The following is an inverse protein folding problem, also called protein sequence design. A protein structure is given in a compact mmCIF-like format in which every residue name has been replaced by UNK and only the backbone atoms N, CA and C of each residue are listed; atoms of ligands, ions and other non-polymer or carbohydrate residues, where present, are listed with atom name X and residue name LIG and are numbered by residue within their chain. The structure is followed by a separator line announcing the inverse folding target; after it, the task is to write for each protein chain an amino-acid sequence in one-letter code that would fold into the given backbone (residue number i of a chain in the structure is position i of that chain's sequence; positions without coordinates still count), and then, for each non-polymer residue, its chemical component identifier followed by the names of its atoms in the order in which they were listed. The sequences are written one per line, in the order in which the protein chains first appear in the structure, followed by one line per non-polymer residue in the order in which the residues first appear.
data_IF_458952716610
#
_entry.id   IF_458952716610
#
_cell.length_a   1.000
_cell.length_b   1.000
_cell.length_c   1.000
_cell.angle_alpha   90.00
_cell.angle_beta   90.00
_cell.angle_gamma   90.00
#
_symmetry.space_group_name_H-M   'P 1'
#
loop_
_entity.id
_entity.type
_entity.pdbx_description
1 polymer ?
#
# COMPACT_ATOMS: atom_id res chain seq x y z
N UNK A 1 20.62 21.49 19.36
CA UNK A 1 20.00 21.01 18.48
C UNK A 1 19.90 20.42 17.14
N UNK A 2 20.46 19.31 16.57
CA UNK A 2 21.10 18.49 15.52
C UNK A 2 20.01 19.61 14.38
N UNK A 3 20.59 20.46 13.49
CA UNK A 3 20.66 21.15 12.24
C UNK A 3 20.06 20.17 10.73
N UNK A 4 19.90 20.77 9.76
CA UNK A 4 19.63 19.72 8.43
C UNK A 4 21.15 19.81 7.83
N UNK A 5 21.66 20.93 7.97
CA UNK A 5 22.99 20.87 8.02
C UNK A 5 24.10 19.68 8.73
N UNK A 6 24.00 19.68 9.76
CA UNK A 6 24.64 18.61 9.85
C UNK A 6 24.10 17.28 9.59
N UNK A 7 23.28 16.63 9.17
CA UNK A 7 22.75 15.40 8.10
C UNK A 7 23.64 15.46 7.30
N UNK A 8 24.18 16.11 6.82
CA UNK A 8 25.26 16.18 5.59
C UNK A 8 24.51 15.58 3.93
N UNK A 9 23.74 15.89 4.32
CA UNK A 9 22.86 16.85 2.92
C UNK A 9 23.42 17.43 1.73
N UNK A 10 23.27 17.52 0.52
CA UNK A 10 23.76 18.25 -0.39
C UNK A 10 23.82 19.98 -0.32
N UNK A 11 24.80 21.24 -0.40
CA UNK A 11 23.95 22.69 -0.45
C UNK A 11 23.14 22.35 -1.56
N UNK A 12 22.84 22.22 -2.48
CA UNK A 12 21.31 22.27 -3.35
C UNK A 12 19.95 21.74 -2.36
N UNK A 13 20.13 20.80 -2.02
CA UNK A 13 19.28 19.88 -1.29
C UNK A 13 18.86 20.96 0.21
N UNK A 14 19.88 21.46 1.07
CA UNK A 14 19.78 22.49 1.92
C UNK A 14 19.35 23.06 1.91
N UNK A 15 19.51 24.01 0.36
CA UNK A 15 18.45 25.25 0.49
C UNK A 15 17.21 25.49 -0.16
N UNK A 16 17.21 23.95 -0.70
CA UNK A 16 15.72 23.35 -1.08
C UNK A 16 14.79 23.13 -0.03
N UNK A 17 15.48 23.13 1.24
CA UNK A 17 14.90 22.18 2.73
C UNK A 17 14.27 24.12 3.56
N UNK A 18 15.36 24.73 3.15
CA UNK A 18 15.34 26.37 3.49
C UNK A 18 13.91 26.76 3.13
N UNK A 19 14.17 27.36 1.50
CA UNK A 19 13.14 27.66 0.89
C UNK A 19 11.83 26.93 0.86
N UNK A 20 11.80 25.72 1.45
CA UNK A 20 10.33 25.05 1.64
C UNK A 20 9.85 25.50 3.56
N UNK A 21 10.96 26.25 3.96
CA UNK A 21 10.15 26.69 5.37
C UNK A 21 10.96 25.83 6.41
N UNK A 22 11.76 24.90 6.12
CA UNK A 22 11.99 24.12 7.63
C UNK A 22 13.52 24.27 7.98
N UNK A 23 13.22 24.65 9.29
CA UNK A 23 14.53 24.93 10.40
C UNK A 23 15.20 23.70 10.83
N UNK A 24 14.45 22.41 11.49
CA UNK A 24 14.84 21.29 12.22
C UNK A 24 14.55 19.94 11.68
N UNK A 25 15.27 18.82 11.46
CA UNK A 25 14.65 17.79 10.88
C UNK A 25 14.14 17.30 12.18
N UNK A 26 13.24 16.68 11.60
CA UNK A 26 12.32 15.44 12.90
C UNK A 26 13.22 14.37 13.41
N UNK A 27 12.81 13.58 14.19
CA UNK A 27 13.42 12.62 14.86
C UNK A 27 13.35 11.65 13.96
N UNK A 28 12.86 11.30 12.83
CA UNK A 28 13.10 9.91 12.30
C UNK A 28 13.78 10.75 10.78
N UNK A 29 13.88 11.89 10.52
CA UNK A 29 14.27 12.62 9.52
C UNK A 29 15.99 12.43 9.92
N UNK A 30 16.63 12.96 11.12
CA UNK A 30 17.58 12.71 12.01
C UNK A 30 18.58 11.74 12.36
N UNK A 31 17.36 10.74 12.30
CA UNK A 31 17.95 9.35 12.80
C UNK A 31 18.60 8.66 11.29
N UNK A 32 17.78 8.46 10.31
CA UNK A 32 17.82 8.19 9.27
C UNK A 32 18.80 8.76 8.10
N UNK A 33 18.37 10.11 7.68
CA UNK A 33 18.89 10.52 6.50
C UNK A 33 20.64 10.27 6.70
N UNK A 34 21.20 10.36 7.81
CA UNK A 34 22.65 10.12 7.37
C UNK A 34 23.23 8.69 7.04
N UNK A 35 22.17 7.43 7.66
CA UNK A 35 22.20 6.41 7.31
C UNK A 35 21.94 6.15 5.83
N UNK A 36 21.16 6.61 5.46
CA UNK A 36 20.67 6.93 3.88
C UNK A 36 21.65 7.20 3.16
N UNK A 37 22.57 8.20 3.03
CA UNK A 37 23.76 9.05 2.86
C UNK A 37 24.65 7.70 2.40
N UNK A 38 25.17 6.98 3.63
CA UNK A 38 26.36 6.46 3.72
C UNK A 38 25.96 4.43 2.84
N UNK A 39 24.98 4.69 2.33
CA UNK A 39 24.02 3.67 1.44
C UNK A 39 23.77 2.35 2.40
N UNK A 40 23.62 2.55 3.92
CA UNK A 40 23.11 1.42 4.81
C UNK A 40 21.43 1.61 4.52
N UNK A 41 21.49 0.07 4.57
CA UNK A 41 20.17 -0.31 4.73
C UNK A 41 19.25 0.24 5.56
N UNK A 42 18.18 0.91 6.05
CA UNK A 42 17.24 1.75 7.08
C UNK A 42 16.07 0.87 7.13
N UNK A 43 15.56 0.56 8.70
CA UNK A 43 13.84 0.35 9.15
C UNK A 43 13.63 1.47 10.07
N UNK A 44 12.74 2.30 9.53
CA UNK A 44 11.93 3.95 9.96
C UNK A 44 10.99 3.39 10.16
N UNK A 45 10.62 3.23 11.53
CA UNK A 45 9.21 2.95 12.15
C UNK A 45 8.83 4.72 12.90
N UNK A 46 8.08 5.18 12.52
CA UNK A 46 7.34 6.65 12.94
C UNK A 46 6.02 6.72 12.20
N UNK A 47 4.90 7.39 12.99
CA UNK A 47 3.50 7.57 12.10
C UNK A 47 3.36 8.52 11.05
N UNK A 48 2.42 8.36 10.50
CA UNK A 48 2.23 9.51 9.16
C UNK A 48 2.66 10.88 9.67
N UNK A 49 2.41 11.79 9.20
CA UNK A 49 3.16 13.29 9.11
C UNK A 49 4.67 13.39 9.42
N UNK A 50 5.31 12.39 10.62
CA UNK A 50 6.62 12.67 11.49
C UNK A 50 7.95 13.15 10.26
N UNK A 51 7.24 12.99 8.95
CA UNK A 51 8.55 13.05 7.75
C UNK A 51 9.28 12.20 7.56
N UNK A 52 8.55 11.27 7.56
CA UNK A 52 8.98 9.38 6.52
C UNK A 52 9.61 10.00 5.30
N UNK A 53 8.44 10.52 4.59
CA UNK A 53 9.09 10.75 3.19
C UNK A 53 10.04 11.74 2.84
N UNK A 54 10.42 12.73 3.42
CA UNK A 54 11.67 13.55 3.42
C UNK A 54 12.53 12.54 3.88
N UNK A 55 12.88 11.67 4.94
CA UNK A 55 13.89 10.94 5.03
C UNK A 55 14.50 10.06 4.93
N UNK A 56 13.61 10.03 3.31
CA UNK A 56 14.30 9.25 1.81
C UNK A 56 14.36 10.26 0.99
N UNK A 57 13.23 11.30 1.01
CA UNK A 57 13.68 11.85 -0.44
C UNK A 57 15.10 12.94 -0.60
N UNK A 58 15.22 13.35 0.82
CA UNK A 58 16.38 14.75 0.51
C UNK A 58 17.83 13.58 0.71
N UNK A 59 18.01 12.48 1.22
CA UNK A 59 18.72 11.72 0.71
C UNK A 59 19.68 11.12 -0.43
N UNK A 60 18.18 11.17 -1.46
CA UNK A 60 18.20 10.22 -2.14
C UNK A 60 18.48 11.41 -2.92
N UNK A 61 17.77 12.96 -3.26
CA UNK A 61 18.14 13.62 -4.16
C UNK A 61 19.53 13.83 -4.12
N UNK A 62 20.04 14.27 -3.01
CA UNK A 62 21.94 14.23 -2.32
C UNK A 62 22.69 13.02 -3.29
N UNK A 63 22.22 11.88 -3.16
CA UNK A 63 22.74 10.49 -3.95
C UNK A 63 22.58 10.87 -5.27
N UNK A 64 21.54 11.08 -6.02
CA UNK A 64 21.53 10.75 -7.57
C UNK A 64 21.98 12.49 -8.30
N UNK A 65 22.52 13.20 -7.47
CA UNK A 65 23.36 14.02 -8.15
C UNK A 65 24.69 13.45 -9.06
N UNK A 66 25.30 12.35 -8.96
CA UNK A 66 26.00 11.56 -9.16
C UNK A 66 25.33 10.74 -10.35
N UNK A 67 26.22 10.26 -11.47
CA UNK A 67 25.52 9.37 -12.27
C UNK A 67 23.99 9.98 -13.46
N UNK A 68 23.55 9.51 -14.17
CA UNK A 68 22.44 9.37 -14.91
C UNK A 68 21.36 8.12 -15.04
N UNK A 69 20.02 8.00 -15.44
CA UNK A 69 19.29 7.14 -15.73
C UNK A 69 19.59 6.93 -16.88
N UNK A 70 19.20 5.34 -17.33
CA UNK A 70 19.30 4.87 -18.13
C UNK A 70 17.61 4.74 -19.24
N UNK A 71 17.38 4.58 -20.26
CA UNK A 71 16.21 4.27 -21.15
C UNK A 71 15.42 3.05 -20.89
N UNK A 72 14.56 2.96 -20.03
CA UNK A 72 14.12 1.88 -19.53
C UNK A 72 14.60 1.28 -18.36
N UNK A 73 15.53 1.60 -17.77
CA UNK A 73 16.19 1.12 -16.68
C UNK A 73 16.33 2.37 -15.54
N UNK A 74 15.26 2.14 -14.47
CA UNK A 74 15.59 3.38 -13.62
C UNK A 74 16.86 2.92 -12.35
N UNK A 75 17.06 4.11 -11.83
CA UNK A 75 18.00 3.83 -10.69
C UNK A 75 17.74 3.93 -9.35
N UNK A 76 16.24 4.23 -9.20
CA UNK A 76 15.34 4.37 -7.63
C UNK A 76 14.17 3.84 -7.92
N UNK A 77 13.71 2.54 -7.30
CA UNK A 77 12.27 2.16 -7.07
C UNK A 77 11.67 3.07 -5.52
N UNK A 78 10.57 3.44 -5.40
CA UNK A 78 10.04 3.89 -4.33
C UNK A 78 8.60 2.86 -4.62
N UNK A 79 7.78 2.38 -3.45
CA UNK A 79 6.76 1.36 -3.78
C UNK A 79 6.11 2.29 -2.32
N UNK A 80 4.77 2.84 -3.49
CA UNK A 80 3.42 3.52 -2.11
C UNK A 80 2.21 2.36 -2.35
N UNK A 81 1.50 2.06 -1.33
CA UNK A 81 0.15 1.42 -1.69
C UNK A 81 -0.63 2.20 -2.22
N UNK A 82 -0.62 3.45 -1.93
CA UNK A 82 -2.28 4.01 -2.69
C UNK A 82 -1.45 4.97 -3.99
N UNK A 83 -2.25 5.06 -4.96
CA UNK A 83 -2.13 6.26 -6.26
C UNK A 83 -1.52 7.24 -6.01
N UNK A 84 -1.80 8.01 -5.35
CA UNK A 84 -1.88 9.67 -4.13
C UNK A 84 -0.43 9.38 -3.28
N UNK A 85 -0.34 8.66 -2.65
CA UNK A 85 0.99 8.53 -1.90
C UNK A 85 1.66 8.58 -2.56
N UNK A 86 1.81 7.89 -3.90
CA UNK A 86 3.10 8.20 -5.21
C UNK A 86 2.61 9.59 -6.13
N UNK A 87 1.37 9.70 -5.91
CA UNK A 87 1.77 11.64 -6.51
C UNK A 87 2.09 12.24 -5.40
N UNK A 88 1.89 11.96 -4.21
CA UNK A 88 2.75 13.24 -2.92
C UNK A 88 4.38 12.82 -3.07
N UNK A 89 4.55 11.56 -2.98
CA UNK A 89 6.08 11.46 -3.42
C UNK A 89 6.58 12.48 -4.29
N UNK A 90 5.85 12.12 -6.00
CA UNK A 90 6.65 12.66 -7.12
C UNK A 90 6.33 14.58 -6.82
N UNK A 91 5.45 14.93 -6.13
CA UNK A 91 5.03 16.22 -5.89
C UNK A 91 6.46 16.98 -4.81
N UNK A 92 6.97 15.84 -3.84
CA UNK A 92 8.12 15.75 -2.88
C UNK A 92 9.35 16.03 -4.11
N UNK A 93 9.61 15.16 -4.66
CA UNK A 93 10.71 15.82 -5.71
C UNK A 93 10.48 16.79 -6.49
N UNK A 94 9.23 17.30 -6.67
CA UNK A 94 9.40 18.28 -7.67
C UNK A 94 9.83 19.78 -6.79
N UNK A 95 9.00 19.33 -5.65
CA UNK A 95 9.36 20.62 -4.74
C UNK A 95 10.67 20.95 -3.72
N UNK A 96 11.75 19.68 -3.41
CA UNK A 96 13.16 19.89 -3.19
C UNK A 96 13.54 19.90 -4.47
N UNK A 97 13.82 18.98 -4.81
CA UNK A 97 14.41 18.81 -6.47
C UNK A 97 14.69 19.71 -7.47
N UNK A 98 14.02 20.90 -7.06
CA UNK A 98 14.16 21.95 -8.17
C UNK A 98 15.46 22.26 -8.94
N UNK A 99 16.49 21.85 -8.06
CA UNK A 99 18.05 22.38 -7.96
C UNK A 99 18.62 20.75 -8.50
N UNK A 100 17.76 20.48 -8.91
CA UNK A 100 18.45 19.26 -9.49
C UNK A 100 17.52 18.82 -11.24
N UNK A 101 18.53 17.62 -11.57
CA UNK A 101 18.33 17.54 -12.92
C UNK A 101 17.99 15.63 -13.02
N UNK A 102 16.71 15.72 -12.42
CA UNK A 102 16.51 14.37 -12.17
C UNK A 102 14.85 13.80 -12.91
N UNK A 103 14.99 12.98 -13.94
CA UNK A 103 13.66 12.57 -14.41
C UNK A 103 12.98 11.33 -13.18
N UNK A 104 11.91 12.28 -12.62
CA UNK A 104 11.27 11.29 -12.31
C UNK A 104 9.52 10.50 -12.92
N UNK A 105 9.46 9.14 -12.81
CA UNK A 105 8.41 8.83 -13.39
C UNK A 105 7.43 8.54 -12.45
N UNK A 106 6.15 8.25 -12.71
CA UNK A 106 5.22 7.67 -11.72
C UNK A 106 4.21 6.73 -12.52
N UNK A 107 3.95 4.97 -11.39
CA UNK A 107 3.34 4.53 -12.55
C UNK A 107 2.68 3.84 -11.66
N UNK A 108 1.18 4.67 -11.67
CA UNK A 108 0.10 4.42 -11.17
C UNK A 108 -0.93 3.44 -11.63
N UNK A 109 -1.89 3.03 -11.25
CA UNK A 109 -3.27 2.46 -12.04
C UNK A 109 -3.99 3.78 -12.27
N UNK A 110 -4.63 3.57 -13.75
CA UNK A 110 -6.12 4.37 -14.32
C UNK A 110 -5.48 5.56 -14.74
N UNK A 111 -4.55 5.44 -15.26
CA UNK A 111 -3.46 6.35 -16.30
C UNK A 111 -2.90 5.54 -17.55
N UNK A 112 -2.90 6.38 -18.77
CA UNK A 112 -2.12 5.77 -19.92
C UNK A 112 -1.04 4.92 -20.12
N UNK A 113 -0.97 3.64 -20.46
CA UNK A 113 0.56 3.15 -20.57
C UNK A 113 1.52 3.57 -21.37
N UNK A 114 0.79 4.68 -22.39
CA UNK A 114 2.52 5.37 -23.18
C UNK A 114 2.25 6.09 -22.88
N UNK A 115 1.75 6.99 -21.98
CA UNK A 115 2.11 8.23 -21.49
C UNK A 115 3.22 8.15 -20.19
N UNK A 116 3.02 6.51 -19.41
CA UNK A 116 3.71 6.26 -18.59
C UNK A 116 5.23 5.79 -19.61
N UNK A 117 5.05 5.33 -20.40
CA UNK A 117 5.92 4.55 -21.27
C UNK A 117 7.14 5.59 -22.14
N UNK A 118 6.40 6.57 -22.35
CA UNK A 118 7.38 7.59 -22.64
C UNK A 118 7.84 8.48 -21.26
N UNK A 119 7.74 8.45 -20.10
CA UNK A 119 8.41 8.65 -18.66
C UNK A 119 9.90 8.00 -18.80
N UNK A 120 9.73 6.65 -18.69
CA UNK A 120 10.42 5.38 -18.73
C UNK A 120 11.37 5.03 -19.88
N UNK A 121 11.13 6.04 -21.04
CA UNK A 121 12.11 5.61 -21.83
C UNK A 121 12.59 6.81 -22.09
N UNK A 122 12.42 8.21 -21.20
CA UNK A 122 13.88 9.19 -21.40
C UNK A 122 14.76 8.69 -20.28
N UNK A 123 14.49 8.02 -19.42
CA UNK A 123 15.32 7.17 -18.36
C UNK A 123 15.06 7.68 -16.76
N UNK A 124 14.68 7.47 -16.11
CA UNK A 124 14.04 7.50 -14.56
C UNK A 124 14.99 7.66 -13.65
N UNK A 125 15.69 8.34 -13.47
CA UNK A 125 16.45 8.78 -12.31
C UNK A 125 15.57 7.90 -10.83
N UNK A 126 14.56 8.30 -10.88
CA UNK A 126 13.60 8.32 -9.82
C UNK A 126 12.20 7.63 -10.28
N UNK A 127 11.59 5.99 -9.96
CA UNK A 127 11.09 5.23 -10.54
C UNK A 127 9.79 5.81 -8.77
N UNK A 128 8.42 5.83 -9.32
CA UNK A 128 7.91 5.77 -7.58
C UNK A 128 6.36 4.76 -8.62
N UNK A 129 5.94 3.66 -7.89
CA UNK A 129 4.93 2.98 -8.42
C UNK A 129 3.71 2.64 -7.25
N UNK A 130 2.81 1.90 -7.64
CA UNK A 130 2.04 0.88 -7.03
C UNK A 130 2.61 -0.35 -7.33
N UNK A 131 2.25 -1.34 -6.70
CA UNK A 131 2.53 -2.73 -6.96
C UNK A 131 2.41 -3.01 -8.10
N UNK A 132 0.81 -3.34 -8.20
CA UNK A 132 0.33 -4.45 -9.38
C UNK A 132 0.70 -3.24 -10.56
N UNK A 133 0.99 -2.09 -10.92
CA UNK A 133 1.27 -1.13 -11.84
C UNK A 133 2.60 -1.25 -12.39
N UNK A 134 3.66 -1.47 -11.28
CA UNK A 134 5.05 -1.87 -11.87
C UNK A 134 5.08 -3.26 -12.48
N UNK A 135 4.39 -4.36 -11.68
CA UNK A 135 4.43 -5.65 -12.95
C UNK A 135 3.67 -5.36 -13.99
N UNK A 136 2.37 -4.68 -13.91
CA UNK A 136 1.97 -4.92 -15.55
C UNK A 136 3.44 -4.05 -16.59
N UNK A 137 4.09 -2.77 -16.36
CA UNK A 137 5.08 -2.07 -17.27
C UNK A 137 6.10 -3.57 -17.27
N UNK A 138 6.72 -4.32 -16.14
CA UNK A 138 7.70 -5.68 -16.63
C UNK A 138 7.09 -6.23 -16.93
N UNK A 139 6.54 -7.16 -16.73
CA UNK A 139 5.47 -8.02 -17.54
C UNK A 139 5.46 -7.63 -19.27
N UNK A 140 5.12 -6.46 -19.65
CA UNK A 140 4.74 -6.17 -21.00
C UNK A 140 6.09 -6.01 -20.87
N UNK A 141 7.68 -6.32 -20.88
CA UNK A 141 8.89 -6.28 -21.06
C UNK A 141 9.13 -4.57 -21.11
N UNK A 142 8.62 -3.67 -20.63
CA UNK A 142 9.07 -2.37 -21.12
C UNK A 142 9.68 -1.73 -19.91
N UNK A 143 10.08 -2.51 -18.95
CA UNK A 143 11.07 -1.95 -17.88
C UNK A 143 11.95 -3.24 -17.24
N UNK A 144 13.31 -2.42 -17.06
CA UNK A 144 14.11 -3.50 -16.70
C UNK A 144 14.80 -3.15 -15.13
N UNK A 145 14.30 -3.67 -14.78
CA UNK A 145 14.88 -3.70 -12.94
C UNK A 145 15.99 -4.06 -12.28
N UNK A 146 17.01 -4.39 -13.20
CA UNK A 146 18.71 -4.46 -12.99
C UNK A 146 18.78 -3.13 -12.79
N UNK A 147 18.58 -2.03 -13.37
CA UNK A 147 19.33 -1.15 -12.89
C UNK A 147 18.99 -0.27 -11.66
N UNK A 148 18.14 -0.78 -10.56
CA UNK A 148 17.84 -0.04 -9.29
C UNK A 148 19.01 -0.28 -8.15
N UNK A 149 19.41 0.83 -7.51
CA UNK A 149 20.91 0.75 -6.78
C UNK A 149 19.97 1.59 -5.49
N UNK A 150 18.75 2.00 -5.28
CA UNK A 150 18.03 2.37 -4.27
C UNK A 150 16.70 1.91 -4.12
N UNK A 151 16.10 0.88 -3.18
CA UNK A 151 14.98 0.61 -2.99
C UNK A 151 14.00 1.13 -1.56
N UNK A 152 12.85 2.08 -2.25
CA UNK A 152 11.87 2.52 -1.04
C UNK A 152 10.75 1.33 -0.77
N UNK A 153 9.80 1.18 0.48
CA UNK A 153 8.88 0.90 0.49
C UNK A 153 8.33 1.78 1.70
N UNK A 154 7.70 2.70 1.62
CA UNK A 154 6.71 3.09 2.46
C UNK A 154 5.09 2.84 2.49
N UNK A 155 4.81 3.42 3.88
CA UNK A 155 3.40 3.06 4.66
C UNK A 155 3.37 1.28 4.49
N UNK A 156 4.42 0.44 4.73
CA UNK A 156 4.69 -1.02 4.49
C UNK A 156 2.98 -1.93 5.19
N UNK A 157 2.84 -1.44 6.22
CA UNK A 157 2.05 -1.89 6.92
C UNK A 157 0.30 -1.57 6.00
N UNK A 158 0.42 -0.68 5.16
CA UNK A 158 -0.85 -0.23 4.38
C UNK A 158 -1.00 -1.23 3.65
N UNK A 159 0.53 -1.35 3.06
CA UNK A 159 0.91 -2.29 2.35
C UNK A 159 0.21 -4.08 2.58
N UNK A 160 0.44 -4.25 3.85
CA UNK A 160 -0.08 -5.54 3.83
C UNK A 160 -1.32 -5.68 4.00
N UNK A 161 -1.99 -4.25 4.76
CA UNK A 161 -3.74 -4.56 4.76
C UNK A 161 -4.42 -4.68 3.58
N UNK A 162 -3.77 -4.13 2.34
CA UNK A 162 -4.31 -4.17 1.06
C UNK A 162 -3.76 -5.35 0.29
N UNK A 163 -3.21 -6.29 0.91
CA UNK A 163 -2.97 -7.59 0.11
C UNK A 163 -1.81 -7.45 -0.67
N UNK A 164 -0.74 -6.08 -0.79
CA UNK A 164 0.34 -6.44 -1.66
C UNK A 164 1.34 -7.39 -1.58
N UNK A 165 1.57 -7.97 -0.42
CA UNK A 165 3.28 -8.87 0.74
C UNK A 165 3.37 -9.56 -0.86
N UNK A 166 2.24 -10.13 -1.36
CA UNK A 166 2.91 -11.37 -2.61
C UNK A 166 3.65 -10.45 -3.90
N UNK A 167 3.36 -8.82 -4.02
CA UNK A 167 3.46 -8.22 -5.66
C UNK A 167 5.09 -7.75 -4.83
N UNK A 168 5.15 -6.88 -3.94
CA UNK A 168 6.59 -6.55 -3.32
C UNK A 168 7.85 -7.89 -3.25
N UNK A 169 7.03 -9.31 -2.72
CA UNK A 169 7.84 -9.96 -3.19
C UNK A 169 8.79 -10.74 -4.44
N UNK A 170 7.08 -10.29 -5.50
CA UNK A 170 7.94 -10.27 -6.87
C UNK A 170 8.57 -9.54 -7.18
N UNK A 171 8.23 -8.62 -6.52
CA UNK A 171 9.40 -6.73 -7.46
C UNK A 171 10.64 -6.70 -6.90
N UNK A 172 10.87 -7.57 -5.63
CA UNK A 172 11.96 -7.74 -4.47
C UNK A 172 12.67 -8.73 -5.34
N UNK A 173 12.60 -9.37 -6.03
CA UNK A 173 13.22 -10.46 -6.87
C UNK A 173 13.45 -10.49 -8.02
N UNK A 174 12.98 -9.16 -8.47
CA UNK A 174 13.17 -8.27 -10.15
C UNK A 174 14.52 -7.52 -10.22
N UNK A 175 14.74 -7.07 -8.96
CA UNK A 175 16.01 -5.96 -8.30
C UNK A 175 17.20 -6.64 -7.52
N UNK A 176 18.17 -6.33 -8.56
CA UNK A 176 19.70 -6.55 -7.66
C UNK A 176 19.53 -6.95 -6.11
N UNK A 177 20.31 -7.76 -5.05
CA UNK A 177 20.04 -7.62 -4.12
C UNK A 177 21.38 -6.90 -3.48
N UNK A 178 22.42 -6.21 -4.49
CA UNK A 178 23.09 -5.35 -3.81
C UNK A 178 23.07 -4.34 -3.82
N UNK A 179 21.49 -3.91 -3.96
CA UNK A 179 21.03 -2.69 -3.60
C UNK A 179 21.12 -2.09 -2.31
N UNK A 180 20.54 -0.83 -1.67
CA UNK A 180 20.51 -0.13 -0.85
C UNK A 180 18.88 -0.50 -0.78
N UNK A 181 18.46 -0.62 0.48
CA UNK A 181 16.79 -0.65 0.67
C UNK A 181 16.36 -0.17 2.00
N UNK A 182 15.88 0.95 1.74
CA UNK A 182 14.80 1.45 3.17
C UNK A 182 13.13 1.66 2.98
N UNK A 183 13.35 0.79 4.56
CA UNK A 183 11.72 0.35 5.01
C UNK A 183 11.44 1.51 5.65
N UNK A 184 9.49 1.42 5.74
CA UNK A 184 9.18 2.53 6.05
C UNK A 184 7.79 2.18 6.61
N UNK A 185 7.17 1.74 7.81
CA UNK A 185 6.38 1.94 8.09
C UNK A 185 5.54 2.71 9.40
N UNK A 186 4.36 2.25 9.57
CA UNK A 186 3.62 3.41 10.73
C UNK A 186 3.80 2.36 12.21
N UNK A 187 3.50 1.10 12.06
CA UNK A 187 3.56 0.17 12.42
C UNK A 187 4.60 -1.11 12.31
N UNK A 188 4.96 -2.12 13.02
CA UNK A 188 5.73 -3.43 13.13
C UNK A 188 4.91 -5.11 13.78
N UNK A 189 3.58 -5.28 13.22
CA UNK A 189 3.40 -6.28 13.36
C UNK A 189 4.12 -7.57 13.08
N UNK A 190 3.86 -8.62 13.12
CA UNK A 190 5.05 -9.56 12.63
C UNK A 190 5.04 -9.91 11.31
N UNK A 191 4.38 -10.05 10.56
CA UNK A 191 3.87 -9.53 9.55
C UNK A 191 5.02 -8.93 8.38
N UNK A 192 4.70 -7.42 9.26
CA UNK A 192 5.92 -6.16 8.72
C UNK A 192 7.32 -6.98 8.91
N UNK A 193 7.48 -7.50 10.31
CA UNK A 193 8.81 -7.00 10.64
C UNK A 193 9.09 -9.17 10.02
N UNK A 194 8.68 -9.64 9.61
CA UNK A 194 9.27 -10.66 8.79
C UNK A 194 9.38 -10.44 7.13
N UNK A 195 8.65 -8.82 6.95
CA UNK A 195 8.81 -8.36 5.42
C UNK A 195 10.69 -7.61 5.92
N UNK A 196 10.37 -6.89 6.57
CA UNK A 196 11.93 -5.89 6.91
C UNK A 196 13.23 -7.48 6.87
N UNK A 197 12.83 -8.47 8.17
CA UNK A 197 13.73 -9.27 8.11
C UNK A 197 14.21 -9.83 6.38
N UNK A 198 13.62 -9.72 5.71
CA UNK A 198 13.46 -10.32 4.56
C UNK A 198 14.33 -9.66 3.07
N UNK A 199 13.99 -8.21 3.54
CA UNK A 199 14.45 -7.03 2.49
C UNK A 199 15.68 -6.51 2.52
N UNK A 200 16.12 -6.31 3.92
CA UNK A 200 17.09 -5.88 4.97
C UNK A 200 18.28 -6.34 5.38
N UNK A 201 19.47 -5.59 5.37
CA UNK A 201 20.87 -5.94 5.67
C UNK A 201 21.53 -5.42 6.68
N UNK A 202 21.50 -5.62 7.86
CA UNK A 202 22.05 -5.28 8.57
C UNK A 202 21.86 -3.64 9.02
N UNK A 203 19.97 -3.56 8.77
CA UNK A 203 19.82 -1.75 8.78
C UNK A 203 20.17 -1.44 10.01
N UNK A 204 19.86 0.31 10.14
CA UNK A 204 19.69 0.91 11.29
C UNK A 204 18.39 1.28 11.13
N UNK A 205 17.48 0.99 12.43
CA UNK A 205 17.04 0.88 12.93
C UNK A 205 16.54 1.86 13.83
N UNK A 206 15.62 2.89 13.56
CA UNK A 206 15.22 4.19 13.55
C UNK A 206 13.49 4.07 14.07
N UNK A 207 13.38 3.92 15.65
CA UNK A 207 11.66 3.69 16.19
C UNK A 207 11.59 5.81 16.71
N UNK A 208 11.01 5.86 16.34
CA UNK A 208 10.21 7.02 16.54
C UNK A 208 9.09 6.63 17.63
N UNK A 209 8.78 7.35 19.02
CA UNK A 209 7.99 6.43 19.60
C UNK A 209 6.57 7.17 18.97
N UNK A 210 5.44 7.18 19.55
CA UNK A 210 4.21 7.61 18.53
C UNK A 210 3.85 8.94 19.67
N UNK A 211 3.40 10.22 18.92
CA UNK A 211 2.51 11.10 19.85
C UNK A 211 1.14 9.65 20.25
N UNK A 212 1.12 9.38 21.26
CA UNK A 212 -0.02 8.69 21.34
C UNK A 212 -1.19 9.41 22.13
N UNK A 213 -0.60 10.77 22.16
CA UNK A 213 -1.46 12.14 22.17
C UNK A 213 -2.16 12.17 21.06
N UNK A 214 -3.76 12.15 21.04
CA UNK A 214 -4.72 12.70 20.19
C UNK A 214 -4.34 14.37 20.85
N UNK A 215 -5.03 14.69 19.26
CA UNK A 215 -4.62 16.36 19.13
C UNK A 215 -5.22 16.81 20.34
N UNK A 216 -5.01 17.78 21.22
CA UNK A 216 -5.32 18.61 22.63
C UNK A 216 -6.57 19.33 22.07
N UNK A 217 -6.57 19.67 20.85
CA UNK A 217 -8.09 20.61 20.04
C UNK A 217 -9.38 20.05 19.86
N UNK A 218 -8.94 18.43 19.60
CA UNK A 218 -9.76 17.84 19.04
C UNK A 218 -10.96 16.84 20.01
N UNK A 219 -12.06 17.96 20.43
CA UNK A 219 -13.20 17.06 21.13
C UNK A 219 -13.35 15.63 20.38
N UNK A 220 -13.32 14.74 21.67
CA UNK A 220 -13.94 13.12 21.05
C UNK A 220 -15.05 12.91 22.17
N UNK A 221 -15.71 12.03 21.58
CA UNK A 221 -17.36 11.89 22.20
C UNK A 221 -17.35 10.28 21.57
N UNK A 222 -17.74 9.16 22.36
CA UNK A 222 -18.70 8.40 21.89
C UNK A 222 -20.36 8.32 21.79
N UNK A 223 -21.23 7.65 21.21
CA UNK A 223 -21.85 8.22 20.90
C UNK A 223 -22.85 6.68 20.89
N UNK A 224 -24.12 5.87 21.78
CA UNK A 224 -24.18 4.72 21.34
C UNK A 224 -25.29 4.49 20.42
N UNK A 225 -25.45 3.35 19.90
CA UNK A 225 -25.84 2.91 18.51
C UNK A 225 -26.68 1.89 18.77
N UNK A 226 -28.19 1.14 17.87
CA UNK A 226 -28.36 0.46 18.68
C UNK A 226 -27.95 -0.71 17.96
N UNK A 227 -28.02 -2.12 17.17
CA UNK A 227 -27.23 -3.03 16.69
C UNK A 227 -28.05 -2.81 15.21
N UNK A 228 -28.85 -2.44 14.88
CA UNK A 228 -29.52 -2.35 13.14
C UNK A 228 -29.02 -1.36 12.37
N UNK A 229 -28.57 -1.98 11.01
CA UNK A 229 -28.02 -1.02 10.56
C UNK A 229 -29.21 0.66 10.19
N UNK A 230 -29.99 0.91 10.08
CA UNK A 230 -30.90 1.82 9.64
C UNK A 230 -31.05 2.83 11.19
N UNK A 231 -30.80 1.97 12.24
CA UNK A 231 -30.74 3.21 13.35
C UNK A 231 -29.67 3.72 13.40
N UNK A 232 -28.25 2.85 13.17
CA UNK A 232 -27.19 3.79 13.21
C UNK A 232 -26.39 4.67 12.33
N UNK A 233 -27.68 4.85 10.90
CA UNK A 233 -27.58 5.74 9.96
C UNK A 233 -28.64 6.92 10.59
N UNK A 234 -29.56 6.61 11.70
CA UNK A 234 -30.07 7.28 11.99
C UNK A 234 -29.85 8.55 13.13
N UNK A 235 -28.58 7.43 14.10
CA UNK A 235 -27.82 7.85 14.87
C UNK A 235 -26.78 9.42 14.23
N UNK A 236 -26.54 8.60 12.97
CA UNK A 236 -25.22 9.49 12.57
C UNK A 236 -26.29 11.01 12.04
N UNK A 237 -27.81 10.38 11.12
CA UNK A 237 -28.09 12.07 11.18
C UNK A 237 -28.45 12.94 11.68
N UNK A 238 -28.79 12.72 13.38
CA UNK A 238 -29.33 13.27 14.51
C UNK A 238 -27.64 13.66 15.07
N UNK A 239 -26.59 13.34 15.31
CA UNK A 239 -25.79 13.80 15.62
C UNK A 239 -25.24 15.35 14.75
N UNK A 240 -25.16 14.77 12.98
CA UNK A 240 -24.65 15.86 12.22
C UNK A 240 -25.65 17.12 12.32
N UNK A 241 -26.67 17.00 12.40
CA UNK A 241 -27.89 18.03 12.63
C UNK A 241 -27.67 18.33 14.08
N UNK A 242 -27.43 18.07 14.81
CA UNK A 242 -26.83 19.00 15.99
C UNK A 242 -25.79 19.47 16.66
N UNK A 243 -24.75 19.59 15.29
CA UNK A 243 -23.88 20.32 14.82
C UNK A 243 -24.09 21.70 14.53
N UNK A 244 -24.45 22.67 15.36
CA UNK A 244 -24.05 23.94 14.81
C UNK A 244 -22.82 24.63 14.16
N UNK A 245 -21.67 23.97 14.49
CA UNK A 245 -20.18 24.88 13.82
C UNK A 245 -19.89 23.90 12.80
N UNK A 246 -20.71 23.19 12.36
CA UNK A 246 -20.14 21.79 11.16
C UNK A 246 -20.08 23.24 9.89
N UNK A 247 -18.90 22.60 9.34
CA UNK A 247 -18.87 23.34 8.09
C UNK A 247 -18.39 22.35 6.97
N UNK A 248 -17.54 21.36 7.43
CA UNK A 248 -17.29 20.25 6.48
C UNK A 248 -16.67 19.14 6.94
N UNK A 249 -17.06 17.83 7.02
CA UNK A 249 -17.24 16.37 8.01
C UNK A 249 -16.64 15.52 6.78
N UNK A 250 -15.39 14.45 7.43
CA UNK A 250 -15.11 12.94 7.12
C UNK A 250 -16.37 12.33 7.86
N UNK A 251 -16.56 10.84 7.44
CA UNK A 251 -17.67 9.90 7.76
C UNK A 251 -16.97 8.61 7.48
N UNK A 252 -16.32 8.04 8.51
CA UNK A 252 -15.51 6.67 8.07
C UNK A 252 -16.30 5.33 8.05
N UNK A 253 -15.89 5.00 7.38
CA UNK A 253 -16.75 3.23 7.27
C UNK A 253 -16.12 2.31 6.93
N UNK A 254 -15.99 1.17 8.16
CA UNK A 254 -14.80 0.26 7.54
C UNK A 254 -14.86 -0.63 6.57
N UNK A 255 -15.94 -0.96 5.64
CA UNK A 255 -16.31 -1.22 4.46
C UNK A 255 -16.96 -0.75 3.20
N UNK A 256 -16.45 -1.19 2.41
CA UNK A 256 -17.21 -0.24 0.94
C UNK A 256 -18.48 -0.14 0.84
N UNK A 257 -19.09 -1.25 1.17
CA UNK A 257 -20.44 -1.65 0.80
C UNK A 257 -21.31 -0.88 1.77
N UNK A 258 -20.69 -0.46 3.40
CA UNK A 258 -21.51 0.35 4.22
C UNK A 258 -21.10 2.06 3.48
N UNK A 259 -19.88 2.53 2.82
CA UNK A 259 -19.71 4.01 2.16
C UNK A 259 -21.08 3.96 1.54
N UNK A 260 -21.08 2.72 0.04
CA UNK A 260 -22.29 2.87 -0.78
C UNK A 260 -23.67 2.71 -0.29
N UNK A 261 -24.11 2.20 1.13
CA UNK A 261 -25.47 2.24 1.30
C UNK A 261 -25.91 3.41 2.37
N UNK A 262 -24.41 3.81 2.94
CA UNK A 262 -24.62 5.18 3.75
C UNK A 262 -24.53 6.57 2.79
N UNK A 263 -23.66 6.68 1.79
CA UNK A 263 -24.01 7.88 0.79
C UNK A 263 -25.87 7.38 0.19
N UNK A 264 -26.16 6.51 0.46
CA UNK A 264 -27.85 6.64 -0.98
C UNK A 264 -28.52 6.73 0.15
N UNK A 265 -28.09 6.62 1.43
CA UNK A 265 -29.04 7.32 2.90
C UNK A 265 -29.22 8.26 3.38
N UNK A 266 -27.84 9.13 3.02
CA UNK A 266 -27.61 10.76 3.22
C UNK A 266 -27.98 11.39 2.04
N UNK A 267 -28.22 10.88 0.87
CA UNK A 267 -28.55 11.57 -0.27
C UNK A 267 -30.17 11.81 -0.63
N UNK A 268 -30.55 10.40 0.52
CA UNK A 268 -32.13 10.58 0.26
C UNK A 268 -32.51 11.17 1.55
N UNK A 269 -31.93 11.82 2.28
CA UNK A 269 -32.25 12.80 3.23
C UNK A 269 -31.67 14.05 2.97
N UNK A 270 -31.46 14.39 2.06
CA UNK A 270 -30.93 15.40 1.31
C UNK A 270 -29.62 16.41 1.78
N UNK A 271 -28.92 15.46 2.35
CA UNK A 271 -27.69 15.93 2.78
C UNK A 271 -26.92 16.17 1.31
N UNK A 272 -26.03 17.22 1.16
CA UNK A 272 -24.94 17.34 0.14
C UNK A 272 -23.87 16.61 0.37
N UNK A 273 -23.66 15.45 -0.49
CA UNK A 273 -22.60 14.45 0.26
C UNK A 273 -22.19 13.53 -0.99
N UNK A 274 -20.58 13.54 -0.56
CA UNK A 274 -19.76 12.68 -1.70
C UNK A 274 -19.46 11.57 -1.08
N UNK A 275 -18.99 10.49 -1.63
CA UNK A 275 -18.09 9.39 -1.43
C UNK A 275 -16.86 9.00 -2.05
N UNK A 276 -16.26 8.45 -1.05
CA UNK A 276 -14.76 7.97 -1.47
C UNK A 276 -14.63 6.52 -1.04
N UNK A 277 -13.94 5.58 -2.18
CA UNK A 277 -13.60 4.21 -2.04
C UNK A 277 -12.70 3.69 -3.11
N UNK A 278 -12.17 2.72 -3.20
CA UNK A 278 -10.83 2.24 -4.05
C UNK A 278 -11.19 2.02 -5.40
N UNK A 279 -12.29 1.47 -5.47
CA UNK A 279 -12.88 1.57 -6.84
C UNK A 279 -13.32 2.09 -7.79
N UNK A 280 -13.23 3.65 -7.50
CA UNK A 280 -13.42 5.12 -8.26
C UNK A 280 -12.71 4.69 -8.60
N UNK A 281 -12.83 5.44 -10.62
CA UNK A 281 -11.85 5.76 -11.14
C UNK A 281 -10.97 7.13 -10.55
N UNK A 282 -10.14 7.59 -11.89
CA UNK A 282 -9.51 8.76 -10.97
C UNK A 282 -10.20 9.87 -11.22
N UNK A 283 -10.64 9.79 -12.26
CA UNK A 283 -11.30 11.36 -12.28
C UNK A 283 -12.73 11.87 -11.76
N UNK A 284 -13.31 10.91 -11.60
CA UNK A 284 -14.26 10.99 -10.20
C UNK A 284 -13.57 11.37 -8.96
N UNK A 285 -12.69 10.57 -8.63
CA UNK A 285 -12.20 10.78 -7.26
C UNK A 285 -11.16 12.11 -7.18
N UNK A 286 -10.79 12.29 -8.12
CA UNK A 286 -10.40 13.96 -7.70
C UNK A 286 -11.63 15.24 -8.01
N UNK A 287 -12.68 14.99 -8.89
CA UNK A 287 -13.20 15.28 -9.06
C UNK A 287 -13.85 15.77 -7.55
N UNK A 288 -14.75 14.65 -6.68
CA UNK A 288 -15.38 14.69 -5.25
C UNK A 288 -14.20 15.21 -4.81
N UNK A 289 -13.18 15.14 -4.73
CA UNK A 289 -11.96 15.67 -3.66
C UNK A 289 -12.31 17.09 -4.06
N UNK A 290 -11.56 17.81 -4.92
CA UNK A 290 -12.11 18.97 -5.15
C UNK A 290 -13.44 19.91 -5.33
N UNK A 291 -14.50 19.15 -5.09
CA UNK A 291 -15.53 19.63 -4.43
C UNK A 291 -16.12 19.80 -3.30
N UNK A 292 -15.23 18.81 -2.21
CA UNK A 292 -14.82 18.74 -1.14
C UNK A 292 -13.86 19.98 -1.00
N UNK A 293 -12.74 20.22 -1.33
CA UNK A 293 -11.78 20.98 -1.29
C UNK A 293 -12.42 22.74 -1.26
N UNK A 294 -13.61 22.77 -2.26
CA UNK A 294 -14.34 23.84 -3.09
C UNK A 294 -15.17 24.24 -1.98
N UNK A 295 -15.61 23.03 -1.05
CA UNK A 295 -16.83 23.25 -0.17
C UNK A 295 -18.16 23.01 -0.58
N UNK A 296 -18.53 22.71 -2.14
CA UNK A 296 -19.68 22.37 -2.72
C UNK A 296 -20.19 21.07 -2.49
N UNK A 297 -19.62 20.24 -1.54
CA UNK A 297 -19.50 18.88 -0.56
C UNK A 297 -19.43 18.92 0.91
N UNK A 298 -20.41 19.03 1.72
CA UNK A 298 -19.68 19.35 3.27
C UNK A 298 -19.52 18.08 3.86
N UNK A 299 -19.81 17.14 3.62
CA UNK A 299 -19.98 15.44 3.87
C UNK A 299 -19.12 14.80 2.91
N UNK A 300 -18.58 13.80 3.12
CA UNK A 300 -17.34 13.19 2.55
C UNK A 300 -17.58 11.73 3.09
N UNK A 301 -18.32 10.73 2.55
CA UNK A 301 -17.98 9.62 3.40
C UNK A 301 -16.88 8.46 2.39
N UNK A 302 -16.33 7.76 3.10
CA UNK A 302 -15.15 7.24 2.60
C UNK A 302 -14.73 6.23 3.80
N UNK A 303 -13.64 4.99 2.82
CA UNK A 303 -13.25 3.69 3.32
C UNK A 303 -11.41 4.43 3.96
N UNK A 304 -10.98 3.74 4.91
CA UNK A 304 -9.59 3.83 5.55
C UNK A 304 -8.70 4.07 4.37
N UNK A 305 -8.74 2.98 3.72
CA UNK A 305 -7.90 2.75 2.61
C UNK A 305 -7.71 3.71 1.63
N UNK A 306 -9.26 4.71 1.16
CA UNK A 306 -9.45 5.34 0.32
C UNK A 306 -9.26 7.17 0.99
N UNK A 307 -9.33 6.97 2.31
CA UNK A 307 -8.63 8.64 2.70
C UNK A 307 -7.70 8.73 3.20
N UNK A 308 -6.85 7.42 3.80
CA UNK A 308 -5.74 7.27 4.48
C UNK A 308 -4.77 7.72 3.11
N UNK A 309 -3.32 8.41 3.57
CA UNK A 309 -2.61 8.81 2.09
C UNK A 309 -2.96 9.90 1.57
N UNK A 310 -4.26 10.47 1.88
CA UNK A 310 -4.56 11.85 0.84
C UNK A 310 -4.27 13.04 1.94
N UNK A 311 -3.77 14.02 1.29
CA UNK A 311 -4.06 15.24 1.57
C UNK A 311 -6.02 15.59 0.76
N UNK A 312 -6.21 15.23 2.06
CA UNK A 312 -7.40 15.94 2.47
C UNK A 312 -7.47 17.23 3.30
N UNK A 313 -7.84 18.14 3.09
CA UNK A 313 -8.17 19.93 3.66
C UNK A 313 -8.66 18.71 5.33
N UNK A 314 -7.84 20.21 6.18
CA UNK A 314 -8.74 20.05 7.62
C UNK A 314 -9.67 20.65 8.19
N UNK A 315 -10.94 19.20 8.58
CA UNK A 315 -12.00 19.57 8.00
C UNK A 315 -12.47 20.13 9.81
N UNK A 316 -13.77 20.71 9.91
CA UNK A 316 -14.21 20.83 11.13
C UNK A 316 -14.74 19.64 11.99
N UNK A 317 -14.88 18.80 11.27
CA UNK A 317 -15.50 17.61 12.16
C UNK A 317 -15.44 16.04 11.26
N UNK A 318 -15.39 14.72 12.22
CA UNK A 318 -15.09 13.47 11.93
C UNK A 318 -16.11 12.85 12.66
N UNK A 319 -16.47 11.70 11.66
CA UNK A 319 -17.66 10.65 11.81
C UNK A 319 -17.20 9.48 11.86
N UNK A 320 -16.68 8.71 13.04
CA UNK A 320 -16.59 6.96 12.71
C UNK A 320 -17.95 6.82 12.83
N UNK A 321 -18.12 6.36 11.65
CA UNK A 321 -19.98 5.79 11.76
C UNK A 321 -19.31 4.08 11.88
N UNK A 322 -18.17 3.56 11.56
CA UNK A 322 -17.95 2.55 12.24
C UNK A 322 -16.38 2.52 13.65
N UNK A 323 -16.50 1.54 13.82
CA UNK A 323 -15.29 2.04 15.05
C UNK A 323 -14.40 1.24 14.31
N UNK A 324 -13.25 1.82 14.57
CA UNK A 324 -12.09 1.23 13.44
C UNK A 324 -11.63 0.21 14.40
N UNK A 325 -11.30 -1.30 14.04
CA UNK A 325 -10.96 -2.23 13.99
C UNK A 325 -9.40 -2.04 14.66
N UNK A 326 -8.29 -1.34 14.26
CA UNK A 326 -7.11 -1.25 14.41
C UNK A 326 -7.13 -0.01 15.32
N UNK A 327 -6.66 0.25 16.56
CA UNK A 327 -6.74 1.85 17.71
C UNK A 327 -5.78 2.87 16.70
N UNK A 328 -5.27 2.42 16.36
CA UNK A 328 -4.57 3.26 15.71
C UNK A 328 -4.73 4.08 14.05
N UNK A 329 -5.80 3.54 13.59
CA UNK A 329 -6.85 4.23 12.67
C UNK A 329 -7.47 5.25 13.73
N UNK A 330 -7.67 4.91 14.34
CA UNK A 330 -9.18 6.23 15.24
C UNK A 330 -7.58 7.39 15.39
N UNK A 331 -6.41 7.85 15.46
CA UNK A 331 -5.57 8.71 15.50
C UNK A 331 -5.57 8.91 14.40
N UNK A 332 -5.64 8.44 13.19
CA UNK A 332 -5.51 8.60 11.92
C UNK A 332 -6.49 9.49 10.93
N UNK A 333 -7.95 9.13 11.61
CA UNK A 333 -8.81 9.33 11.55
C UNK A 333 -9.41 10.91 12.00
N UNK A 334 -9.10 10.75 13.61
CA UNK A 334 -9.34 12.13 14.05
C UNK A 334 -8.46 13.12 14.14
N UNK A 335 -7.10 13.31 13.18
CA UNK A 335 -6.24 13.87 12.32
C UNK A 335 -6.34 14.05 11.32
N UNK A 336 -8.21 14.23 10.80
CA UNK A 336 -8.01 14.89 9.53
C UNK A 336 -8.86 16.03 9.88
N UNK A 337 -9.02 16.16 11.29
CA UNK A 337 -9.71 17.78 11.93
C UNK A 337 -8.49 18.22 13.25
N UNK A 338 -8.80 19.11 13.44
CA UNK A 338 -8.04 19.98 14.90
C UNK A 338 -6.57 20.51 14.21
N UNK A 339 -6.39 20.27 12.76
CA UNK A 339 -4.62 20.68 12.46
C UNK A 339 -4.50 22.00 12.79
N UNK A 340 -3.17 22.47 12.69
CA UNK A 340 -2.44 23.64 12.71
C UNK A 340 -2.89 24.67 13.91
N UNK A 341 -3.38 24.01 14.83
CA UNK A 341 -3.67 24.30 16.30
C UNK A 341 -5.68 24.71 16.42
N UNK A 342 -6.56 24.63 14.87
CA UNK A 342 -7.92 24.77 15.26
C UNK A 342 -8.47 23.78 16.31
N UNK A 343 -9.48 24.10 16.26
CA UNK A 343 -10.37 23.06 17.24
C UNK A 343 -10.92 22.26 16.41
N UNK A 344 -11.52 21.05 16.64
CA UNK A 344 -12.28 19.77 15.99
C UNK A 344 -13.01 19.16 16.73
N UNK A 345 -14.28 18.74 16.13
CA UNK A 345 -14.63 17.75 16.95
C UNK A 345 -14.94 16.02 16.21
N UNK A 346 -14.71 15.11 16.67
CA UNK A 346 -14.57 13.92 16.64
C UNK A 346 -15.34 12.98 17.13
N UNK A 347 -16.84 12.22 16.39
CA UNK A 347 -17.97 11.66 17.04
C UNK A 347 -17.38 10.22 16.86
N UNK A 348 -18.02 9.17 17.85
CA UNK A 348 -17.53 7.66 17.09
C UNK A 348 -18.79 6.58 17.59
N UNK A 349 -19.53 6.50 16.74
CA UNK A 349 -20.92 5.87 16.52
C UNK A 349 -20.43 4.59 17.09
N UNK A 350 -21.13 3.51 18.13
CA UNK A 350 -20.26 2.54 18.62
C UNK A 350 -21.67 1.83 19.53
N UNK A 351 -21.39 0.69 18.90
CA UNK A 351 -22.87 -0.56 19.51
C UNK A 351 -22.09 -1.23 20.67
N UNK A 352 -23.08 -2.39 21.30
CA UNK A 352 -22.35 -3.41 22.42
C UNK A 352 -21.12 -4.63 22.17
N UNK A 353 -21.37 -4.66 20.03
CA UNK A 353 -20.47 -5.21 19.57
C UNK A 353 -18.86 -4.84 20.14
N UNK A 354 -18.76 -3.13 19.23
CA UNK A 354 -18.04 -2.78 19.24
C UNK A 354 -16.30 -2.42 20.56
N UNK A 355 -17.18 -2.93 21.73
CA UNK A 355 -16.65 -2.50 22.97
C UNK A 355 -15.18 -2.65 23.05
N UNK A 356 -15.13 -3.71 22.61
CA UNK A 356 -13.46 -4.61 22.52
C UNK A 356 -12.84 -3.50 21.36
N UNK A 357 -13.37 -2.77 20.58
CA UNK A 357 -12.80 -1.57 19.96
C UNK A 357 -12.36 -0.50 20.76
N UNK A 358 -13.09 -0.34 21.14
CA UNK A 358 -13.35 0.91 22.04
C UNK A 358 -11.97 0.83 23.12
N UNK A 359 -12.18 -0.52 23.95
CA UNK A 359 -10.66 -0.39 24.57
C UNK A 359 -9.66 -0.29 24.71
N UNK A 360 -9.59 -0.77 23.93
CA UNK A 360 -8.15 -0.87 22.90
C UNK A 360 -8.06 0.72 22.18
N UNK A 361 -8.58 1.42 21.51
CA UNK A 361 -8.64 2.73 21.44
C UNK A 361 -8.26 3.59 22.63
N UNK A 362 -8.94 3.68 23.16
CA UNK A 362 -8.91 4.19 24.67
C UNK A 362 -7.60 4.04 26.05
N UNK A 363 -6.99 2.59 25.50
CA UNK A 363 -5.78 2.41 26.17
C UNK A 363 -4.46 2.94 25.42
N UNK A 364 -4.79 3.20 23.92
CA UNK A 364 -3.25 3.79 22.84
C UNK A 364 -3.66 4.77 23.16
N UNK A 365 -4.75 5.58 23.38
CA UNK A 365 -4.78 6.92 23.61
C UNK A 365 -4.15 7.89 25.30
N UNK A 366 -4.20 6.58 25.99
CA UNK A 366 -4.15 6.83 27.37
C UNK A 366 -4.68 7.90 28.59
N UNK A 367 -6.57 7.38 27.78
CA UNK A 367 -7.72 8.46 27.96
C UNK A 367 -9.22 7.58 28.10
N UNK A 368 -10.19 7.64 28.93
CA UNK A 368 -11.34 7.58 28.27
C UNK A 368 -12.20 8.78 27.65
N UNK A 369 -12.99 8.32 27.16
CA UNK A 369 -13.82 9.18 26.03
C UNK A 369 -15.08 9.33 26.33
N UNK A 370 -15.40 10.48 26.53
CA UNK A 370 -16.88 10.85 27.39
C UNK A 370 -17.81 10.65 26.39
N UNK A 371 -18.82 10.17 26.60
CA UNK A 371 -20.01 9.67 26.24
C UNK A 371 -21.28 10.50 26.42
N UNK A 372 -21.91 10.73 24.74
CA UNK A 372 -22.92 11.84 24.98
C UNK A 372 -24.05 11.50 25.94
N UNK A 373 -25.05 10.37 25.13
CA UNK A 373 -26.05 9.79 26.45
C UNK A 373 -25.88 8.35 27.07
N UNK A 374 -24.71 8.32 27.33
CA UNK A 374 -24.09 7.21 28.10
C UNK A 374 -23.74 5.83 27.15
N UNK A 375 -23.06 5.06 27.42
CA UNK A 375 -23.01 3.60 26.99
C UNK A 375 -23.90 2.92 26.19
N UNK A 376 -23.79 2.56 24.96
CA UNK A 376 -25.04 1.70 24.60
C UNK A 376 -25.53 0.23 25.82
N UNK A 377 -26.75 1.01 26.43
CA UNK A 377 -26.98 -0.48 27.39
C UNK A 377 -27.18 -1.55 27.02
N UNK A 378 -26.16 -2.70 27.96
CA UNK A 378 -26.17 -4.09 27.34
C UNK A 378 -27.78 -4.85 27.68
N UNK A 379 -28.78 -4.37 27.57
CA UNK A 379 -30.21 -4.95 27.61
C UNK A 379 -29.91 -5.63 26.34
N UNK A 380 -30.03 -6.90 27.20
CA UNK A 380 -30.36 -8.39 26.17
C UNK A 380 -31.68 -8.66 25.73
N UNK A 381 -31.30 -8.30 24.48
CA UNK A 381 -32.52 -8.20 23.39
C UNK A 381 -32.99 -10.41 23.80
N UNK A 382 -33.39 -10.38 24.61
CA UNK A 382 -33.78 -11.32 25.57
C UNK A 382 -35.30 -11.86 24.53
N UNK A 383 -35.07 -11.69 22.98
CA UNK A 383 -36.13 -12.32 22.23
C UNK A 383 -36.64 -13.75 22.91
N UNK A 384 -38.01 -13.77 22.84
CA UNK A 384 -38.82 -14.64 23.68
C UNK A 384 -38.42 -15.70 22.81
N UNK A 385 -37.73 -16.50 22.57
CA UNK A 385 -37.34 -17.77 21.81
C UNK A 385 -38.44 -19.04 22.65
N UNK A 386 -39.31 -19.13 22.19
CA UNK A 386 -40.87 -19.79 22.64
C UNK A 386 -40.60 -21.44 22.33
N UNK A 387 -39.59 -22.00 22.94
CA UNK A 387 -39.24 -23.71 23.50
C UNK A 387 -40.44 -24.06 22.69
N UNK A 388 -40.39 -25.09 21.43
CA UNK A 388 -41.60 -25.59 20.93
C UNK A 388 -41.46 -26.62 21.99
N UNK A 389 -43.10 -26.87 22.85
CA UNK A 389 -43.10 -27.71 23.32
C UNK A 389 -42.65 -29.37 22.74
N UNK A 390 -42.20 -30.49 23.71
CA UNK A 390 -41.90 -31.69 23.24
C UNK A 390 -43.23 -32.50 23.08
N UNK A 391 -43.54 -32.83 21.60
CA UNK A 391 -44.97 -33.04 21.20
C UNK A 391 -44.83 -35.00 21.58
N UNK A 392 -45.13 -34.95 22.40
CA UNK A 392 -45.37 -36.72 22.51
C UNK A 392 -45.83 -37.69 21.77
N UNK A 393 -44.87 -38.78 21.46
CA UNK A 393 -45.03 -39.69 21.09
C UNK A 393 -45.25 -41.35 21.81
N UNK A 394 -46.97 -41.31 22.12
CA UNK A 394 -46.58 -43.02 23.06
C UNK A 394 -47.32 -43.79 21.90
N UNK A 395 -46.12 -45.11 21.90
CA UNK A 395 -46.49 -45.70 20.33
C UNK A 395 -45.10 -47.06 21.43
N UNK A 396 -46.50 -48.23 22.04
CA UNK A 396 -46.02 -49.42 22.35
C UNK A 396 -45.78 -50.15 21.10
N UNK A 397 -45.00 -51.56 21.47
CA UNK A 397 -44.50 -52.28 22.31
C UNK A 397 -44.02 -53.74 21.64
N UNK A 398 -42.52 -54.35 22.05
CA UNK A 398 -42.64 -55.75 22.63
C UNK A 398 -41.19 -55.86 22.93
N UNK A 399 -41.66 -57.35 23.28
CA UNK A 399 -40.29 -57.83 23.95
C UNK A 399 -38.99 -58.39 23.54
N UNK A 400 -37.80 -58.47 23.99
CA UNK A 400 -36.91 -58.95 24.58
C UNK A 400 -36.95 -60.85 24.79
N UNK A 401 -35.64 -61.56 25.06
CA UNK A 401 -34.98 -61.16 26.34
C UNK A 401 -33.46 -61.18 25.83
N UNK A 402 -32.38 -61.89 26.55
CA UNK A 402 -30.80 -61.76 26.79
C UNK A 402 -30.41 -63.28 27.05
N UNK A 403 -29.19 -63.18 26.84
CA UNK A 403 -28.20 -64.30 27.43
C UNK A 403 -26.24 -63.71 27.56
N UNK A 404 -26.33 -63.46 29.02
CA UNK A 404 -24.85 -64.56 29.49
C UNK A 404 -23.24 -64.01 28.33
N UNK A 405 -22.78 -63.88 29.21
CA UNK A 405 -21.26 -64.16 29.38
C UNK A 405 -20.09 -64.63 29.29
N UNK A 406 -18.65 -64.46 29.38
CA UNK A 406 -18.42 -64.61 30.03
C UNK A 406 -16.78 -64.28 30.40
N UNK A 407 -16.12 -64.22 31.27
CA UNK A 407 -14.68 -64.16 31.37
C UNK A 407 -13.70 -62.77 30.88
N UNK A 408 -12.95 -61.78 31.85
CA UNK A 408 -11.72 -61.19 31.51
C UNK A 408 -10.43 -62.25 31.51
N UNK A 409 -9.21 -62.18 31.94
CA UNK A 409 -8.37 -60.77 31.82
C UNK A 409 -7.23 -60.57 31.19
N UNK A 410 -6.69 -59.10 31.38
CA UNK A 410 -5.30 -58.93 31.35
C UNK A 410 -4.06 -59.18 30.83
N UNK A 411 -3.10 -58.38 30.47
CA UNK A 411 -2.64 -57.33 30.55
C UNK A 411 -1.64 -57.14 29.43
N UNK A 412 -0.99 -55.69 29.03
CA UNK A 412 0.22 -54.78 28.47
C UNK A 412 1.79 -54.78 29.38
N UNK A 413 2.55 -54.06 28.27
CA UNK A 413 2.66 -53.57 27.07
C UNK A 413 4.25 -53.76 26.56
N UNK A 414 4.27 -53.33 25.02
CA UNK A 414 5.92 -52.84 24.53
C UNK A 414 5.90 -53.95 23.53
N UNK A 415 6.85 -53.67 22.46
CA UNK A 415 7.56 -52.88 22.54
C UNK A 415 8.02 -52.25 20.55
N UNK A 416 8.71 -51.62 19.66
CA UNK A 416 9.41 -51.52 18.90
C UNK A 416 9.93 -53.00 17.97
N UNK A 417 10.64 -52.91 16.81
CA UNK A 417 11.61 -53.20 16.57
C UNK A 417 12.18 -52.54 15.03
N UNK A 418 13.29 -51.89 14.89
CA UNK A 418 14.20 -51.36 13.66
C UNK A 418 15.08 -52.51 13.14
N UNK A 419 15.06 -52.17 11.81
CA UNK A 419 16.45 -52.60 11.19
C UNK A 419 16.31 -53.94 9.93
N UNK A 420 15.94 -53.57 8.41
CA UNK A 420 16.80 -53.73 7.59
C UNK A 420 17.82 -54.50 7.96
N UNK A 421 18.63 -54.87 6.32
CA UNK A 421 18.09 -55.28 5.31
C UNK A 421 18.17 -56.16 4.35
N UNK A 422 18.39 -56.47 2.61
CA UNK A 422 18.70 -57.23 2.07
C UNK A 422 19.20 -56.20 0.52
N UNK A 423 20.13 -56.54 -0.29
CA UNK A 423 20.33 -56.64 -1.57
C UNK A 423 20.67 -58.13 -2.24
N UNK A 424 20.07 -57.46 -3.86
CA UNK A 424 21.29 -58.03 -5.02
C UNK A 424 20.19 -57.72 -6.51
N UNK A 425 20.81 -58.04 -7.47
CA UNK A 425 22.00 -58.10 -7.73
C UNK A 425 22.10 -58.51 -9.46
N UNK A 426 23.10 -57.46 -10.50
CA UNK A 426 23.09 -58.07 -11.92
C UNK A 426 23.53 -56.53 -12.70
N UNK A 427 24.34 -55.85 -13.26
CA UNK A 427 25.45 -57.03 -14.24
C UNK A 427 24.68 -56.88 -15.54
N UNK A 428 25.44 -56.27 -16.98
CA UNK A 428 26.82 -55.62 -17.14
C UNK A 428 27.40 -54.64 -17.90
N UNK A 429 28.71 -54.68 -18.01
CA UNK A 429 29.49 -53.44 -18.95
C UNK A 429 30.00 -54.11 -20.45
N UNK A 430 30.37 -53.40 -21.51
CA UNK A 430 30.63 -51.76 -21.36
C UNK A 430 30.98 -51.74 -23.11
N UNK A 431 30.78 -49.85 -23.34
CA UNK A 431 32.23 -49.25 -24.01
C UNK A 431 32.00 -49.08 -25.79
N UNK A 432 31.81 -48.17 -26.17
CA UNK A 432 32.92 -47.98 -27.08
C UNK A 432 33.45 -46.40 -27.28
N UNK A 433 34.37 -45.86 -27.90
CA UNK A 433 35.23 -44.59 -27.92
C UNK A 433 35.11 -43.90 -29.13
N UNK A 434 35.98 -42.82 -29.20
CA UNK A 434 36.56 -41.48 -30.47
C UNK A 434 35.29 -40.92 -31.13
N UNK A 435 35.68 -40.24 -32.00
CA UNK A 435 36.74 -39.07 -32.11
C UNK A 435 36.05 -37.57 -32.77
N UNK A 436 36.37 -36.88 -33.71
CA UNK A 436 37.96 -35.85 -33.10
C UNK A 436 37.83 -34.41 -33.42
N UNK A 437 38.63 -33.64 -34.09
CA UNK A 437 39.08 -32.08 -34.29
C UNK A 437 40.28 -32.70 -35.51
N UNK A 438 40.89 -31.25 -36.67
CA UNK A 438 40.28 -30.05 -36.28
C UNK A 438 40.22 -28.89 -37.55
N UNK A 439 40.57 -27.85 -37.54
CA UNK A 439 40.92 -26.72 -38.79
C UNK A 439 39.72 -26.49 -40.34
N UNK A 440 39.47 -25.16 -40.76
CA UNK A 440 40.71 -24.02 -40.34
C UNK A 440 40.67 -23.50 -41.34
N UNK A 441 40.94 -21.74 -41.22
CA UNK A 441 41.18 -20.58 -42.36
C UNK A 441 40.84 -19.31 -42.16
N UNK A 442 41.78 -18.67 -42.81
CA UNK A 442 41.78 -17.04 -43.05
C UNK A 442 43.03 -16.70 -43.45
N UNK A 443 42.71 -15.71 -44.67
CA UNK A 443 43.50 -14.40 -44.54
C UNK A 443 42.81 -13.31 -45.57
N UNK A 444 43.03 -12.06 -45.25
CA UNK A 444 43.79 -10.84 -45.58
C UNK A 444 42.70 -10.24 -46.59
N UNK A 445 41.93 -9.21 -46.79
CA UNK A 445 42.86 -7.57 -47.30
C UNK A 445 43.72 -7.61 -48.27
N UNK A 446 43.57 -6.10 -49.30
CA UNK A 446 43.09 -5.13 -48.78
C UNK A 446 42.96 -3.82 -50.27
N UNK A 447 42.82 -2.55 -49.97
CA UNK A 447 43.56 -1.34 -51.11
C UNK A 447 42.73 -1.21 -52.24
N UNK A 448 42.40 0.52 -51.90
CA UNK A 448 42.13 1.73 -52.70
C UNK A 448 41.44 1.68 -54.02
N UNK A 449 40.94 2.63 -53.96
CA UNK A 449 40.93 3.94 -55.37
C UNK A 449 39.95 5.31 -55.07
N UNK A 450 40.44 6.16 -55.50
CA UNK A 450 39.78 7.54 -55.14
C UNK A 450 38.55 7.73 -56.45
N UNK A 451 37.89 8.84 -56.56
CA UNK A 451 37.68 9.51 -57.23
C UNK A 451 36.21 10.52 -57.48
N UNK A 452 36.37 12.05 -56.61
CA UNK A 452 35.27 12.75 -57.25
C UNK A 452 33.84 13.17 -57.79
N UNK A 453 32.63 13.58 -57.40
CA UNK A 453 32.18 14.97 -57.92
C UNK A 453 30.94 15.17 -58.77
N UNK A 454 29.77 15.06 -58.08
CA UNK A 454 28.85 15.99 -58.84
C UNK A 454 27.83 15.28 -60.18
N UNK A 455 26.31 15.26 -59.90
CA UNK A 455 25.68 16.54 -59.13
C UNK A 455 24.32 16.14 -59.30
N UNK A 456 23.15 16.70 -58.62
CA UNK A 456 21.74 16.21 -58.43
C UNK A 456 20.75 15.01 -58.41
N UNK A 457 20.04 15.28 -58.14
CA UNK A 457 18.37 14.69 -57.76
C UNK A 457 17.85 13.52 -58.52
N UNK A 458 17.85 12.25 -57.77
CA UNK A 458 16.68 11.08 -58.19
C UNK A 458 16.86 10.37 -57.05
N UNK A 459 16.43 10.41 -56.21
CA UNK A 459 16.09 8.83 -54.85
C UNK A 459 14.80 7.88 -55.41
N UNK A 460 15.29 6.53 -55.20
CA UNK A 460 14.54 5.89 -56.38
C UNK A 460 13.24 5.57 -55.00
N UNK A 461 11.72 5.17 -55.75
CA UNK A 461 10.62 4.54 -55.28
C UNK A 461 11.34 2.99 -54.19
N UNK A 462 10.61 3.17 -53.02
CA UNK A 462 10.49 2.08 -51.87
C UNK A 462 10.07 0.67 -53.17
N UNK A 463 11.23 -0.07 -52.83
CA UNK A 463 10.72 -1.67 -53.50
C UNK A 463 9.57 -2.11 -52.56
N UNK A 464 8.42 -2.18 -52.55
CA UNK A 464 6.98 -2.62 -53.09
C UNK A 464 7.72 -4.43 -52.21
N UNK A 465 6.30 -5.08 -51.37
CA UNK A 465 6.59 -6.40 -50.93
C UNK A 465 6.13 -6.83 -52.07
N UNK A 466 6.54 -7.96 -52.86
CA UNK A 466 6.75 -9.08 -53.88
C UNK A 466 5.83 -10.09 -53.44
N UNK A 467 6.14 -11.19 -53.94
CA UNK A 467 4.38 -12.19 -53.54
C UNK A 467 4.17 -12.23 -52.30
N UNK A 468 5.32 -12.66 -51.20
CA UNK A 468 5.73 -12.49 -49.61
C UNK A 468 3.92 -11.11 -49.13
N UNK A 469 3.26 -10.85 -49.36
CA UNK A 469 2.36 -9.86 -49.19
C UNK A 469 1.97 -10.62 -47.47
N UNK A 470 1.94 -10.51 -46.18
CA UNK A 470 1.81 -10.86 -45.06
C UNK A 470 0.08 -10.85 -45.10
N UNK A 471 -0.96 -11.98 -44.79
CA UNK A 471 -2.18 -12.11 -44.62
C UNK A 471 -2.77 -11.18 -43.86
N UNK A 472 -2.64 -11.11 -42.99
CA UNK A 472 -3.23 -9.53 -41.90
C UNK A 472 -3.35 -8.15 -43.23
N UNK A 473 -3.13 -8.23 -43.68
CA UNK A 473 -2.97 -6.91 -44.68
C UNK A 473 -4.41 -6.87 -46.19
N UNK A 474 -4.73 -8.26 -45.95
CA UNK A 474 -5.45 -8.95 -47.41
C UNK A 474 -7.11 -9.02 -46.81
N UNK A 475 -7.21 -8.49 -45.23
CA UNK A 475 -8.50 -8.41 -44.47
C UNK A 475 -9.68 -7.49 -44.99
N UNK A 476 -9.83 -6.91 -46.33
CA UNK A 476 -11.07 -5.52 -46.79
C UNK A 476 -12.03 -5.99 -45.89
N UNK A 477 -12.15 -4.59 -44.79
CA UNK A 477 -13.06 -4.26 -44.34
C UNK A 477 -14.57 -4.35 -45.39
N UNK A 478 -15.80 -4.88 -44.36
CA UNK A 478 -17.05 -4.98 -45.16
C UNK A 478 -17.30 -3.94 -44.61
N UNK A 479 -18.04 -2.69 -44.53
CA UNK A 479 -19.25 -1.84 -44.55
C UNK A 479 -20.17 -2.29 -43.40
#
# INVERSE_FOLDING_TARGET
MTSFSDLGLSPKVLSAVTEAGYSEPTPIQAGAIPHALTRRDVCGIAQTGTGKTASFVLPMLTLLERGRARARMPRTLILEPTRELAAQVAENFEKYGKKHKLNVALLIGGVSFDEQDRKIERGADVLIATPGRLLDHTERGKLLMTGVEIFVIDEADRMLDMGFIPDIERIAKLIPFTRQTLFFSATMPAEIQKLADRFLQNPARIEVAPPSSTAATVEQKLVASKAKDYEKRETLRAIIDQQDDLKNAIIFCNRKKSVADLLRSLQRHEYACGALHGDMDQHSRTTILQNFRDGKLPLLVASDVAARGLDIPDVSHVFNYDVPIHAEDYVHRIGRTGRAGRKGKAFTIATAKDAKFVDAIEKLIDRKIDWVDGPPSSHTDAETDEKPAPRARRGARKQAPAAESRSEPKAAPKSEPKAAPQQDNHAARPANAANAKPAGGRPANDDRKRSRRRDRDDEPTPVGFGDDIPAFMLIGAKN
#
